data_IF_764019872006
#
_entry.id   IF_764019872006
#
_cell.length_a   1.000
_cell.length_b   1.000
_cell.length_c   1.000
_cell.angle_alpha   90.00
_cell.angle_beta   90.00
_cell.angle_gamma   90.00
#
_symmetry.space_group_name_H-M   'P 1'
#
loop_
_entity.id
_entity.type
_entity.pdbx_description
1 polymer ?
#
# COMPACT_ATOMS: atom_id res chain seq x y z
N UNK A 1 2.17 -14.61 0.95
CA UNK A 1 1.41 -14.36 0.17
C UNK A 1 0.93 -15.26 -0.90
N UNK A 2 -0.42 -15.63 -1.85
CA UNK A 2 -0.87 -16.70 -2.42
C UNK A 2 -1.18 -17.92 -1.84
N UNK A 3 -0.87 -17.97 0.15
CA UNK A 3 -0.84 -19.49 0.01
C UNK A 3 -2.46 -19.20 0.90
N UNK A 4 -3.18 -20.28 1.31
CA UNK A 4 -4.37 -20.09 2.15
C UNK A 4 -4.34 -20.04 3.61
N UNK A 5 -4.49 -18.55 4.49
CA UNK A 5 -4.18 -18.60 5.68
C UNK A 5 -4.44 -19.67 6.30
N UNK A 6 -3.93 -20.78 7.22
CA UNK A 6 -4.46 -21.90 7.65
C UNK A 6 -3.29 -21.45 8.88
N UNK A 7 -3.79 -21.83 10.45
CA UNK A 7 -2.98 -21.83 11.39
C UNK A 7 -3.10 -22.89 12.68
N UNK A 8 -2.62 -23.28 13.22
CA UNK A 8 -3.02 -24.03 14.61
C UNK A 8 -2.03 -25.32 14.39
N UNK A 9 -2.02 -26.20 15.60
CA UNK A 9 -0.91 -27.27 15.63
C UNK A 9 -1.66 -28.34 14.73
N UNK A 10 -2.75 -28.66 14.57
CA UNK A 10 -3.04 -29.97 13.14
C UNK A 10 -3.09 -28.90 12.21
N UNK A 11 -2.88 -27.73 11.83
CA UNK A 11 -2.98 -27.38 10.31
C UNK A 11 -4.73 -27.64 10.58
N UNK A 12 -5.53 -27.06 11.50
CA UNK A 12 -7.25 -27.54 10.87
C UNK A 12 -7.87 -26.54 11.17
N UNK A 13 -7.37 -25.15 11.58
CA UNK A 13 -7.66 -23.66 11.69
C UNK A 13 -7.70 -22.85 10.38
N UNK A 14 -8.54 -22.27 9.91
CA UNK A 14 -8.16 -21.10 8.64
C UNK A 14 -8.89 -19.70 9.12
N UNK A 15 -8.67 -18.82 8.50
CA UNK A 15 -9.56 -17.69 8.71
C UNK A 15 -9.94 -17.06 7.33
N UNK A 16 -11.33 -16.85 7.11
CA UNK A 16 -12.27 -16.47 6.32
C UNK A 16 -12.77 -15.00 6.34
N UNK A 17 -13.30 -14.51 5.21
CA UNK A 17 -13.53 -13.22 4.93
C UNK A 17 -15.35 -13.04 5.16
N UNK A 18 -15.50 -12.80 6.49
CA UNK A 18 -17.51 -12.82 5.82
C UNK A 18 -17.59 -11.73 6.30
N UNK A 19 -18.42 -10.93 4.94
CA UNK A 19 -18.51 -9.22 4.48
C UNK A 19 -16.71 -8.54 5.03
N UNK A 20 -16.88 -7.41 5.60
CA UNK A 20 -15.96 -7.09 5.93
C UNK A 20 -15.14 -7.55 7.65
N UNK A 21 -15.60 -8.92 8.49
CA UNK A 21 -15.18 -9.23 9.13
C UNK A 21 -14.02 -10.55 8.89
N UNK A 22 -12.87 -10.82 9.86
CA UNK A 22 -12.16 -11.78 9.88
C UNK A 22 -13.06 -12.91 10.69
N UNK A 23 -13.26 -14.26 10.13
CA UNK A 23 -13.86 -15.03 11.17
C UNK A 23 -13.16 -16.13 10.94
N UNK A 24 -12.60 -16.73 11.79
CA UNK A 24 -11.82 -18.48 12.10
C UNK A 24 -12.89 -19.32 12.18
N UNK A 25 -12.25 -20.44 10.82
CA UNK A 25 -13.12 -21.55 10.81
C UNK A 25 -12.29 -22.98 10.58
N UNK A 26 -12.72 -23.65 11.64
CA UNK A 26 -12.13 -25.31 11.10
C UNK A 26 -12.60 -25.81 9.97
N UNK A 27 -11.16 -26.25 9.21
CA UNK A 27 -11.45 -26.91 7.93
C UNK A 27 -11.80 -28.45 8.15
N UNK A 28 -13.22 -28.69 7.07
CA UNK A 28 -13.71 -30.17 7.43
C UNK A 28 -14.94 -29.92 8.25
N UNK A 29 -15.42 -28.93 9.33
CA UNK A 29 -16.42 -28.76 10.16
C UNK A 29 -17.29 -27.67 9.16
N UNK A 30 -18.75 -27.58 8.99
CA UNK A 30 -20.05 -26.93 8.23
C UNK A 30 -19.45 -27.10 7.09
N UNK A 31 -19.10 -27.75 6.08
CA UNK A 31 -18.98 -27.81 4.96
C UNK A 31 -17.46 -27.07 4.12
N UNK A 32 -16.83 -26.26 4.83
CA UNK A 32 -15.67 -25.43 4.92
C UNK A 32 -14.44 -26.30 4.67
N UNK A 33 -14.11 -26.21 3.15
CA UNK A 33 -13.02 -26.68 2.49
C UNK A 33 -11.83 -25.37 2.55
N UNK A 34 -10.56 -26.28 1.81
CA UNK A 34 -9.21 -25.36 1.89
C UNK A 34 -9.38 -23.97 0.93
N UNK A 35 -10.59 -24.49 -0.05
CA UNK A 35 -11.25 -23.21 -1.29
C UNK A 35 -11.48 -21.89 -0.57
N UNK A 36 -12.21 -22.31 0.40
CA UNK A 36 -13.03 -21.40 1.08
C UNK A 36 -11.72 -20.31 2.03
N UNK A 37 -10.71 -20.76 2.42
CA UNK A 37 -10.06 -20.28 3.35
C UNK A 37 -9.45 -18.84 2.83
N UNK A 38 -9.34 -17.68 3.15
CA UNK A 38 -8.70 -16.35 2.67
C UNK A 38 -7.29 -16.85 1.95
N UNK A 39 -6.74 -16.00 0.83
CA UNK A 39 -5.58 -16.16 0.26
C UNK A 39 -4.54 -14.56 0.47
N UNK A 40 -3.83 -14.64 1.45
CA UNK A 40 -3.60 -13.19 1.44
C UNK A 40 -2.43 -13.08 0.17
N UNK A 41 -3.02 -11.36 -0.36
CA UNK A 41 -2.20 -10.94 -1.00
C UNK A 41 -1.28 -9.61 -0.72
N UNK A 42 -0.37 -9.38 -0.40
CA UNK A 42 1.09 -8.65 -0.05
C UNK A 42 0.12 -7.25 -0.84
N UNK A 43 0.07 -7.43 -2.30
CA UNK A 43 0.17 -6.36 -3.18
C UNK A 43 -1.04 -5.76 -3.55
N UNK A 44 -1.86 -6.25 -2.80
CA UNK A 44 -3.63 -6.07 -2.81
C UNK A 44 -3.65 -4.20 -2.90
N UNK A 45 -4.30 -3.49 -3.66
CA UNK A 45 -4.39 -1.97 -3.67
C UNK A 45 -5.03 -1.79 -2.64
N UNK A 46 -6.03 -2.19 -2.44
CA UNK A 46 -7.35 -1.64 -1.24
C UNK A 46 -6.56 -2.53 -0.02
N UNK A 47 -6.49 -1.47 0.88
CA UNK A 47 -5.74 -1.78 2.51
C UNK A 47 -6.67 -2.75 3.22
N UNK A 48 -7.88 -2.46 3.19
CA UNK A 48 -9.28 -2.80 4.10
C UNK A 48 -8.81 -4.34 4.81
N UNK A 49 -8.52 -5.60 4.01
CA UNK A 49 -7.61 -6.64 4.37
C UNK A 49 -6.30 -6.24 5.32
N UNK A 50 -5.13 -5.71 4.56
CA UNK A 50 -4.37 -5.56 5.11
C UNK A 50 -4.48 -5.03 6.55
N UNK A 51 -5.39 -4.11 7.17
CA UNK A 51 -5.71 -3.50 8.13
C UNK A 51 -6.48 -4.57 9.23
N UNK A 52 -6.91 -5.34 8.68
CA UNK A 52 -8.33 -6.60 9.34
C UNK A 52 -6.79 -7.58 9.82
N UNK A 53 -5.86 -7.72 9.35
CA UNK A 53 -4.84 -9.05 9.53
C UNK A 53 -3.90 -8.20 10.67
N UNK A 54 -3.58 -6.81 10.50
CA UNK A 54 -2.98 -6.62 11.50
C UNK A 54 -3.11 -5.91 12.63
N UNK A 55 -4.98 -5.73 12.90
CA UNK A 55 -5.63 -5.60 13.82
C UNK A 55 -5.96 -6.64 14.75
N UNK A 56 -5.17 -8.04 13.92
CA UNK A 56 -5.74 -9.38 14.82
C UNK A 56 -4.67 -9.23 16.37
N UNK A 57 -5.35 -10.05 16.90
CA UNK A 57 -4.86 -9.78 18.73
C UNK A 57 -4.99 -11.05 19.20
N UNK A 58 -4.14 -11.85 20.04
CA UNK A 58 -4.69 -12.84 20.47
C UNK A 58 -5.20 -12.59 21.92
N UNK A 59 -6.16 -13.26 22.52
CA UNK A 59 -6.54 -15.14 22.51
C UNK A 59 -7.56 -15.14 20.99
N UNK A 60 -7.79 -14.20 21.19
CA UNK A 60 -9.74 -14.02 19.50
C UNK A 60 -8.41 -14.46 18.84
N UNK A 61 -7.34 -14.03 17.94
CA UNK A 61 -6.83 -14.04 16.56
C UNK A 61 -5.80 -14.77 16.75
N UNK A 62 -4.81 -15.50 15.78
CA UNK A 62 -3.10 -15.61 15.57
C UNK A 62 -2.72 -14.22 15.58
N UNK A 63 -1.83 -14.07 16.40
CA UNK A 63 -0.99 -12.81 15.51
C UNK A 63 -0.48 -12.90 13.84
N UNK A 64 -0.67 -12.55 13.25
CA UNK A 64 -0.24 -12.02 11.90
C UNK A 64 1.45 -11.69 11.73
N UNK A 65 2.25 -12.57 11.28
CA UNK A 65 3.95 -12.38 11.09
C UNK A 65 4.39 -12.49 9.80
N UNK A 66 5.42 -11.50 9.32
CA UNK A 66 6.25 -11.63 8.07
C UNK A 66 5.06 -10.07 6.95
N UNK A 67 5.54 -10.38 5.69
CA UNK A 67 5.05 -9.06 4.90
C UNK A 67 3.56 -9.16 4.64
N UNK A 68 2.70 -8.21 5.83
CA UNK A 68 1.53 -8.06 5.63
C UNK A 68 0.77 -7.34 4.26
N UNK A 69 1.69 -6.08 4.13
CA UNK A 69 1.11 -5.42 2.71
C UNK A 69 3.01 -4.69 2.20
N UNK A 70 2.48 -4.38 0.82
CA UNK A 70 3.95 -4.56 0.03
C UNK A 70 3.22 -3.76 -1.27
N UNK A 71 3.69 -2.31 -1.03
CA UNK A 71 3.26 -1.31 -1.89
C UNK A 71 4.20 -0.68 -3.14
N UNK A 72 4.05 -0.49 -4.38
CA UNK A 72 4.85 0.18 -5.20
C UNK A 72 4.13 1.10 -5.03
N UNK A 73 4.96 2.48 -4.76
CA UNK A 73 4.92 3.97 -4.52
C UNK A 73 6.21 4.31 -4.94
N UNK A 74 6.15 6.00 -5.53
CA UNK A 74 7.16 6.91 -5.63
C UNK A 74 7.06 7.66 -4.40
N UNK A 75 8.98 7.32 -3.70
CA UNK A 75 9.20 7.95 -2.75
C UNK A 75 8.93 9.74 -2.82
N UNK A 76 8.77 10.33 -1.42
CA UNK A 76 8.69 11.74 -1.68
C UNK A 76 9.93 12.53 -1.89
N UNK A 77 11.11 11.81 -1.92
CA UNK A 77 12.11 12.80 -3.18
C UNK A 77 12.25 12.82 -3.89
N UNK A 78 12.00 11.65 -4.60
CA UNK A 78 11.67 11.31 -6.33
C UNK A 78 10.45 12.11 -6.53
N UNK A 79 9.39 12.37 -5.79
CA UNK A 79 8.33 13.28 -6.55
C UNK A 79 8.89 14.78 -6.39
N UNK A 80 9.55 15.31 -5.57
CA UNK A 80 9.94 16.46 -5.25
C UNK A 80 10.53 16.49 -6.62
N UNK A 81 12.16 16.05 -6.65
CA UNK A 81 12.81 16.01 -7.88
C UNK A 81 11.78 15.85 -9.45
N UNK A 82 11.01 15.38 -9.28
CA UNK A 82 10.06 15.27 -10.56
C UNK A 82 9.39 16.45 -11.13
N UNK A 83 8.76 17.36 -9.66
CA UNK A 83 8.25 18.63 -9.89
C UNK A 83 8.88 19.79 -9.92
N UNK A 84 10.55 19.35 -9.67
CA UNK A 84 11.18 20.60 -9.73
C UNK A 84 11.92 20.86 -11.25
N UNK A 85 11.98 19.47 -12.11
CA UNK A 85 12.36 19.49 -13.42
C UNK A 85 11.46 19.92 -14.37
N UNK A 86 9.65 19.25 -14.01
CA UNK A 86 8.74 19.99 -14.48
C UNK A 86 8.52 21.35 -14.89
N UNK A 87 8.67 21.96 -13.64
CA UNK A 87 8.82 23.47 -13.42
C UNK A 87 9.99 24.04 -13.87
N UNK A 88 11.23 23.83 -13.87
CA UNK A 88 12.30 24.09 -14.64
C UNK A 88 12.22 23.99 -16.48
N UNK A 89 11.71 23.19 -16.70
CA UNK A 89 11.22 22.99 -18.10
C UNK A 89 10.13 24.04 -18.55
N UNK A 90 9.04 24.11 -17.80
CA UNK A 90 7.76 24.89 -18.23
C UNK A 90 8.20 26.45 -18.19
N UNK A 91 9.19 26.80 -16.83
CA UNK A 91 9.73 28.16 -16.48
C UNK A 91 9.92 28.70 -17.69
N UNK A 92 9.13 30.28 -17.62
CA UNK A 92 9.71 31.31 -18.62
C UNK A 92 10.77 32.31 -18.50
N UNK A 93 11.32 32.21 -17.16
CA UNK A 93 12.58 32.66 -16.69
C UNK A 93 13.33 31.61 -16.32
N UNK A 94 14.25 31.59 -17.40
CA UNK A 94 15.28 30.19 -16.95
C UNK A 94 16.69 30.87 -16.44
N UNK A 95 16.92 32.24 -16.23
CA UNK A 95 18.24 32.80 -15.75
C UNK A 95 18.14 33.74 -15.14
N UNK A 96 18.79 34.35 -14.64
CA UNK A 96 19.08 35.66 -13.85
C UNK A 96 18.80 36.68 -15.01
N UNK A 97 19.71 37.16 -16.08
CA UNK A 97 19.10 38.47 -17.22
C UNK A 97 17.62 37.91 -17.65
N UNK A 98 17.40 36.28 -17.51
CA UNK A 98 15.95 36.34 -18.51
C UNK A 98 14.92 37.38 -16.89
N UNK A 99 15.66 37.27 -15.29
CA UNK A 99 14.64 37.59 -14.45
C UNK A 99 14.84 38.96 -14.36
N UNK A 100 16.20 39.81 -14.86
CA UNK A 100 16.44 40.89 -14.55
C UNK A 100 15.39 42.05 -15.94
N UNK A 101 15.70 41.28 -16.72
CA UNK A 101 14.97 41.59 -18.50
C UNK A 101 13.09 41.38 -18.48
N UNK A 102 12.79 40.78 -16.94
CA UNK A 102 11.36 40.38 -17.55
C UNK A 102 10.62 41.89 -17.10
N UNK A 103 11.28 42.12 -16.74
CA UNK A 103 10.03 43.83 -15.95
C UNK A 103 10.81 45.49 -16.97
N UNK A 104 10.32 46.12 -16.42
CA UNK A 104 10.61 47.46 -17.60
C UNK A 104 12.21 47.54 -17.33
N UNK A 105 12.80 47.69 -18.22
CA UNK A 105 14.21 48.13 -18.29
C UNK A 105 14.37 49.54 -19.50
N UNK A 106 15.36 50.04 -19.39
CA UNK A 106 15.37 51.50 -20.34
C UNK A 106 17.11 51.42 -20.66
N UNK A 107 17.70 51.35 -21.91
CA UNK A 107 19.01 51.67 -22.36
C UNK A 107 19.15 53.20 -22.08
N UNK A 108 20.54 53.61 -22.18
CA UNK A 108 20.93 54.90 -21.76
C UNK A 108 22.45 54.59 -22.80
N UNK A 109 22.08 55.61 -23.80
CA UNK A 109 23.24 56.20 -24.57
C UNK A 109 24.04 57.32 -23.96
#
# INVERSE_FOLDING_TARGET
>A
HGEPMIFGKEKNKGLVLDGLKLKIVTIGENGVSKEDILVHDAHEKDPSLHLALINMQYPDFPVAFGVIRAVEAHTYDERVEAQIKEVQETAKIKNVDDLLKSGSTWEVE
#
